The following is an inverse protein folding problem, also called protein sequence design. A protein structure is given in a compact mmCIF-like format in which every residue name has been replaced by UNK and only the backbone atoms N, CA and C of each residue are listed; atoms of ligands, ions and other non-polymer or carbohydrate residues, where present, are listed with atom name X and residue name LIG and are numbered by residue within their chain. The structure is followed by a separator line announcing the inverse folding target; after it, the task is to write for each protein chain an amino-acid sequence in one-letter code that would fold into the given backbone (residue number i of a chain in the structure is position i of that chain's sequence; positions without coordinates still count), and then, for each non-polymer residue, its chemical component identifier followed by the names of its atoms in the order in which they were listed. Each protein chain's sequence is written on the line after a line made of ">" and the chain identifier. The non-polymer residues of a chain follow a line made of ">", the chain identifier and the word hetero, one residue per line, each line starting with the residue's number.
data_IF_620741579615
#
_entry.id   IF_620741579615
#
_cell.length_a   1.000
_cell.length_b   1.000
_cell.length_c   1.000
_cell.angle_alpha   90.00
_cell.angle_beta   90.00
_cell.angle_gamma   90.00
#
_symmetry.space_group_name_H-M   'P 1'
#
loop_
_entity.id
_entity.type
_entity.pdbx_description
1 polymer ?
#
# COMPACT_ATOMS: atom_id res chain seq x y z
N UNK A 1 -8.75 -15.72 14.25
CA UNK A 1 -7.30 -16.17 13.50
C UNK A 1 -7.49 -16.04 12.09
N UNK A 2 -8.73 -16.44 11.31
CA UNK A 2 -9.60 -16.32 10.29
C UNK A 2 -9.11 -14.62 9.83
N UNK A 3 -10.01 -13.91 10.36
CA UNK A 3 -10.18 -12.36 10.67
C UNK A 3 -9.08 -11.59 10.38
N UNK A 4 -8.18 -12.39 11.44
CA UNK A 4 -6.55 -11.66 10.97
C UNK A 4 -6.03 -11.69 9.63
N UNK A 5 -5.73 -13.01 9.53
CA UNK A 5 -4.96 -13.45 8.21
C UNK A 5 -5.63 -12.72 7.03
N UNK A 6 -7.29 -12.45 7.15
CA UNK A 6 -8.30 -11.80 6.09
C UNK A 6 -7.86 -10.01 6.01
N UNK A 7 -7.40 -9.71 7.68
CA UNK A 7 -6.94 -7.94 7.34
C UNK A 7 -5.81 -8.13 6.65
N UNK A 8 -4.49 -9.03 6.87
CA UNK A 8 -3.35 -8.83 6.67
C UNK A 8 -3.44 -8.87 4.53
N UNK A 9 -4.00 -10.02 4.24
CA UNK A 9 -4.18 -10.30 2.96
C UNK A 9 -4.10 -9.36 2.30
N UNK A 10 -5.75 -8.55 3.01
CA UNK A 10 -6.19 -7.59 2.15
C UNK A 10 -5.26 -6.04 2.34
N UNK A 11 -4.57 -6.06 3.38
CA UNK A 11 -3.68 -4.90 3.30
C UNK A 11 -2.73 -5.29 2.27
N UNK A 12 -2.04 -6.25 2.34
CA UNK A 12 -0.43 -6.38 1.64
C UNK A 12 -1.51 -6.02 0.01
N UNK A 13 -2.33 -6.96 -0.03
CA UNK A 13 -3.10 -6.95 -2.07
C UNK A 13 -2.61 -5.22 -1.71
N UNK A 14 -3.84 -4.12 -1.22
CA UNK A 14 -3.88 -2.73 -1.23
C UNK A 14 -2.57 -2.35 -1.16
N UNK A 15 -1.81 -2.60 -0.42
CA UNK A 15 -0.65 -2.14 -0.62
C UNK A 15 0.40 -2.16 -1.80
N UNK A 16 0.01 -3.21 -2.40
CA UNK A 16 0.76 -3.65 -3.62
C UNK A 16 -0.06 -2.91 -4.61
N UNK A 17 -1.25 -3.07 -4.72
CA UNK A 17 -1.88 -2.17 -5.50
C UNK A 17 -1.72 -0.52 -5.81
N UNK A 18 -1.84 0.02 -4.88
CA UNK A 18 -1.51 1.10 -4.62
C UNK A 18 -0.05 1.81 -4.80
N UNK A 19 1.27 0.68 -4.82
CA UNK A 19 2.42 1.07 -5.33
C UNK A 19 2.71 0.82 -7.05
N UNK A 20 2.03 0.03 -7.36
CA UNK A 20 1.77 -0.50 -8.76
C UNK A 20 1.11 0.50 -9.78
N UNK A 21 -0.40 0.94 -9.23
CA UNK A 21 -0.98 2.35 -9.70
C UNK A 21 0.10 3.72 -9.73
N UNK A 22 0.65 3.38 -8.83
CA UNK A 22 1.08 4.93 -8.30
C UNK A 22 2.37 4.99 -9.23
N UNK A 23 3.27 3.99 -9.33
CA UNK A 23 4.17 4.25 -10.43
C UNK A 23 3.89 3.98 -11.69
N UNK A 24 3.08 3.68 -12.32
CA UNK A 24 2.48 3.59 -13.28
C UNK A 24 1.88 5.38 -13.42
N UNK A 25 1.06 5.57 -12.82
CA UNK A 25 1.09 7.11 -12.34
C UNK A 25 2.10 8.31 -12.98
N UNK A 26 3.29 7.98 -12.02
CA UNK A 26 4.28 8.62 -11.62
C UNK A 26 4.95 8.68 -13.72
N UNK A 27 4.55 7.42 -14.54
CA UNK A 27 5.07 7.80 -16.01
C UNK A 27 4.67 8.21 -16.14
N UNK A 28 3.55 8.80 -16.48
CA UNK A 28 2.62 9.44 -17.15
C UNK A 28 3.27 10.95 -17.21
N UNK A 29 2.96 11.27 -18.75
CA UNK A 29 3.63 12.95 -18.84
C UNK A 29 2.86 14.19 -18.57
N UNK A 30 1.77 13.86 -17.63
CA UNK A 30 0.72 14.78 -16.92
C UNK A 30 1.27 15.33 -15.46
N UNK A 31 1.40 16.41 -14.98
CA UNK A 31 1.82 17.02 -13.69
C UNK A 31 1.13 16.32 -12.83
N UNK A 32 -0.30 16.28 -13.38
CA UNK A 32 -1.35 15.64 -12.50
C UNK A 32 -1.62 14.63 -12.00
N UNK A 33 -1.16 13.38 -12.62
CA UNK A 33 -0.36 11.89 -13.03
C UNK A 33 0.50 11.51 -11.97
N UNK A 34 1.45 12.21 -12.74
CA UNK A 34 2.57 12.43 -11.06
C UNK A 34 2.25 12.90 -9.78
N UNK A 35 1.43 13.75 -9.70
CA UNK A 35 1.22 14.14 -8.52
C UNK A 35 0.62 12.88 -7.57
N UNK A 36 -0.58 12.63 -7.89
CA UNK A 36 -1.62 11.51 -7.95
C UNK A 36 -0.81 10.21 -7.68
N UNK A 37 0.51 9.61 -8.28
CA UNK A 37 1.37 8.29 -8.53
C UNK A 37 2.22 8.60 -7.01
N UNK A 38 2.70 9.87 -7.08
CA UNK A 38 3.73 10.03 -5.69
C UNK A 38 2.78 9.39 -4.35
N UNK A 39 1.10 10.23 -4.26
CA UNK A 39 0.55 9.99 -3.19
C UNK A 39 -0.03 9.04 -2.80
N UNK A 40 0.19 7.60 -4.19
CA UNK A 40 -0.29 6.46 -4.58
C UNK A 40 0.78 5.54 -3.62
N UNK A 41 1.93 5.97 -3.87
CA UNK A 41 2.96 5.40 -3.42
C UNK A 41 3.18 5.59 -2.14
N UNK A 42 2.74 6.89 -1.26
CA UNK A 42 2.90 7.32 -0.51
C UNK A 42 2.23 6.41 0.57
N UNK A 43 0.94 6.07 0.19
CA UNK A 43 -0.07 5.46 0.56
C UNK A 43 0.04 4.22 0.74
N UNK A 44 0.27 3.68 -0.40
CA UNK A 44 0.98 2.33 -0.09
C UNK A 44 2.17 2.00 0.87
N UNK A 45 3.55 2.75 0.77
CA UNK A 45 4.05 2.68 1.96
C UNK A 45 3.72 3.08 3.54
N UNK A 46 2.85 3.71 3.56
CA UNK A 46 2.39 3.58 4.98
C UNK A 46 0.91 1.95 5.21
N UNK A 47 0.62 1.81 3.99
CA UNK A 47 -0.26 0.46 4.13
C UNK A 47 0.84 -0.43 4.92
N UNK A 48 1.82 -0.77 3.85
CA UNK A 48 2.41 -1.75 4.15
C UNK A 48 3.38 -1.54 5.51
N UNK A 49 3.66 -0.37 5.83
CA UNK A 49 4.40 0.06 7.63
C UNK A 49 2.70 -0.67 8.56
N UNK A 50 1.95 -0.39 8.37
CA UNK A 50 0.81 -0.47 9.39
C UNK A 50 0.39 -2.01 9.40
N UNK A 51 0.25 -2.45 8.56
CA UNK A 51 0.37 -3.92 8.23
C UNK A 51 1.32 -4.74 8.88
N UNK A 52 2.80 -4.39 8.59
CA UNK A 52 4.44 -4.76 9.46
C UNK A 52 4.11 -4.91 10.94
N UNK A 53 3.57 -3.68 11.31
CA UNK A 53 3.18 -3.26 12.56
C UNK A 53 2.41 -4.22 13.16
N UNK A 54 1.63 -4.23 12.42
CA UNK A 54 -0.15 -5.14 12.97
C UNK A 54 0.49 -6.68 12.93
N UNK A 55 1.54 -7.20 11.84
CA UNK A 55 1.96 -8.84 12.20
C UNK A 55 3.09 -8.79 13.64
N UNK A 56 3.87 -8.11 14.02
CA UNK A 56 4.94 -7.90 14.96
C UNK A 56 4.26 -7.58 16.39
N UNK A 57 2.58 -6.85 16.13
CA UNK A 57 2.32 -6.72 17.64
C UNK A 57 1.42 -8.14 17.83
N UNK A 58 1.03 -9.30 16.72
CA UNK A 58 0.25 -10.13 16.74
C UNK A 58 1.32 -11.24 17.18
N UNK A 59 2.73 -10.89 17.09
CA UNK A 59 3.88 -12.58 17.67
C UNK A 59 3.91 -12.31 18.74
N UNK A 60 4.38 -11.04 19.86
CA UNK A 60 5.01 -10.69 21.37
C UNK A 60 3.24 -11.12 21.52
#
# INVERSE_FOLDING_TARGET
>A
MITRIIYIVAGLILGILLLTYGADSVSQPSNASVFIGVAEIILGLITMLVIIRYIIRNLN
#
